data_IF_850262398112
#
_entry.id   IF_850262398112
#
_cell.length_a   1.000
_cell.length_b   1.000
_cell.length_c   1.000
_cell.angle_alpha   90.00
_cell.angle_beta   90.00
_cell.angle_gamma   90.00
#
_symmetry.space_group_name_H-M   'P 1'
#
loop_
_entity.id
_entity.type
_entity.pdbx_description
1 polymer ?
#
# COMPACT_ATOMS: atom_id res chain seq x y z
N UNK A 1 19.42 3.65 -4.28
CA UNK A 1 20.29 3.06 -3.05
C UNK A 1 19.75 3.51 -2.16
N UNK A 2 19.36 4.62 -1.62
CA UNK A 2 19.08 5.05 -0.56
C UNK A 2 17.67 4.71 0.03
N UNK A 3 16.88 3.57 -0.78
CA UNK A 3 15.31 3.02 -0.55
C UNK A 3 14.79 4.36 -0.51
N UNK A 4 14.35 4.49 -2.06
CA UNK A 4 13.27 5.59 -2.29
C UNK A 4 12.02 5.18 -2.59
N UNK A 5 11.36 5.45 -2.39
CA UNK A 5 9.56 5.26 -3.24
C UNK A 5 9.91 4.75 -4.50
N UNK A 6 9.05 3.48 -4.55
CA UNK A 6 8.44 3.32 -5.75
C UNK A 6 7.20 2.84 -5.97
N UNK A 7 6.71 3.77 -7.46
CA UNK A 7 5.03 3.59 -8.28
C UNK A 7 5.18 2.50 -8.77
N UNK A 8 3.71 1.83 -9.24
CA UNK A 8 3.71 1.21 -10.17
C UNK A 8 2.92 2.18 -10.86
N UNK A 9 3.40 2.78 -11.93
CA UNK A 9 2.68 3.30 -13.45
C UNK A 9 1.38 2.93 -13.82
N UNK A 10 0.62 3.32 -13.71
CA UNK A 10 -0.36 3.45 -14.15
C UNK A 10 -1.65 2.12 -13.54
N UNK A 11 -1.23 1.84 -11.97
CA UNK A 11 -1.76 0.85 -11.37
C UNK A 11 -2.98 1.42 -10.99
N UNK A 12 -2.95 2.39 -10.89
CA UNK A 12 -4.42 3.23 -10.36
C UNK A 12 -5.70 2.92 -11.27
N UNK A 13 -5.28 2.60 -12.06
CA UNK A 13 -6.18 2.61 -13.18
C UNK A 13 -6.55 1.20 -13.63
N UNK A 14 -6.70 -0.07 -13.12
CA UNK A 14 -6.85 -1.23 -13.44
C UNK A 14 -7.97 -1.40 -12.63
N UNK A 15 -9.00 -2.15 -13.18
CA UNK A 15 -10.28 -1.77 -12.90
C UNK A 15 -10.59 -3.02 -12.35
N UNK A 16 -9.94 -4.63 -12.37
CA UNK A 16 -9.90 -5.63 -12.05
C UNK A 16 -9.25 -5.71 -10.93
N UNK A 17 -7.72 -4.98 -10.49
CA UNK A 17 -7.68 -4.62 -9.07
C UNK A 17 -8.52 -3.65 -8.45
N UNK A 18 -8.77 -2.95 -8.54
CA UNK A 18 -10.15 -1.74 -7.52
C UNK A 18 -11.18 -3.04 -7.32
N UNK A 19 -11.58 -3.61 -8.53
CA UNK A 19 -12.66 -4.11 -8.11
C UNK A 19 -12.45 -5.79 -7.08
N UNK A 20 -11.41 -5.88 -6.75
CA UNK A 20 -10.63 -6.86 -6.39
C UNK A 20 -9.64 -6.96 -4.83
N UNK A 21 -8.30 -6.97 -5.12
CA UNK A 21 -7.43 -6.32 -4.10
C UNK A 21 -8.03 -4.44 -3.85
N UNK A 22 -8.57 -3.44 -4.61
CA UNK A 22 -8.54 -2.15 -4.02
C UNK A 22 -10.31 -2.26 -3.00
N UNK A 23 -11.06 -3.58 -3.50
CA UNK A 23 -11.81 -3.56 -2.13
C UNK A 23 -12.14 -3.77 -0.93
N UNK A 24 -10.42 -4.25 -0.67
CA UNK A 24 -10.23 -5.00 0.45
C UNK A 24 -9.68 -3.94 1.80
N UNK A 25 -10.41 -4.66 2.81
CA UNK A 25 -9.29 -3.77 4.44
C UNK A 25 -8.76 -4.85 5.59
N UNK A 26 -7.37 -4.59 5.12
CA UNK A 26 -6.66 -5.78 5.72
C UNK A 26 -6.81 -6.44 6.91
N UNK A 27 -7.32 -5.06 8.15
CA UNK A 27 -7.73 -5.16 10.03
C UNK A 27 -9.23 -5.74 9.68
N UNK A 28 -10.39 -5.31 8.75
CA UNK A 28 -11.57 -5.71 8.44
C UNK A 28 -11.50 -7.85 8.25
N UNK A 29 -11.00 -7.71 7.03
CA UNK A 29 -10.82 -8.87 5.98
C UNK A 29 -9.99 -9.68 6.87
N UNK A 30 -9.25 -9.60 7.57
CA UNK A 30 -7.97 -10.18 8.17
C UNK A 30 -7.40 -11.34 6.95
N UNK A 31 -6.71 -10.51 6.19
CA UNK A 31 -5.82 -11.04 5.05
C UNK A 31 -4.32 -9.92 4.85
N UNK A 32 -3.76 -10.76 4.19
CA UNK A 32 -2.66 -10.35 4.14
C UNK A 32 -2.29 -9.08 2.82
N UNK A 33 -1.52 -8.10 3.37
CA UNK A 33 -1.71 -6.57 2.75
C UNK A 33 -1.10 -6.15 1.35
N UNK A 34 -0.19 -7.42 1.29
CA UNK A 34 0.90 -7.44 0.74
C UNK A 34 0.75 -8.17 -1.31
N UNK A 35 -0.24 -7.33 -2.62
CA UNK A 35 -0.55 -7.73 -3.33
C UNK A 35 0.41 -8.83 -4.00
N UNK A 36 1.77 -7.84 -3.88
CA UNK A 36 3.23 -9.34 -4.33
C UNK A 36 4.58 -9.07 -3.62
N UNK A 37 5.27 -9.78 -3.07
CA UNK A 37 6.68 -9.68 -2.63
C UNK A 37 7.74 -9.63 -3.96
N UNK A 38 7.16 -10.03 -5.15
CA UNK A 38 8.17 -9.79 -6.35
C UNK A 38 7.95 -8.81 -7.64
N UNK A 39 9.08 -7.86 -7.37
CA UNK A 39 8.84 -6.37 -8.35
C UNK A 39 8.53 -7.05 -9.87
N UNK A 40 8.83 -8.02 -9.96
CA UNK A 40 8.86 -8.53 -11.30
C UNK A 40 7.90 -9.63 -11.99
N UNK A 41 6.72 -10.12 -10.94
CA UNK A 41 5.90 -10.17 -10.89
C UNK A 41 4.86 -8.49 -11.42
N UNK A 42 4.84 -7.90 -10.83
CA UNK A 42 4.19 -6.64 -11.02
C UNK A 42 4.53 -6.06 -12.40
N UNK A 43 5.61 -6.03 -12.92
CA UNK A 43 5.92 -5.71 -14.12
C UNK A 43 5.24 -6.34 -15.56
N UNK A 44 6.16 -8.25 -14.99
CA UNK A 44 5.50 -8.90 -16.31
C UNK A 44 4.36 -9.44 -16.13
N UNK A 45 3.80 -9.84 -15.06
CA UNK A 45 2.89 -10.46 -14.57
C UNK A 45 1.19 -9.13 -14.87
N UNK A 46 1.68 -8.21 -13.77
CA UNK A 46 0.22 -7.01 -13.78
C UNK A 46 0.83 -6.21 -14.70
N UNK A 47 1.83 -6.06 -15.68
CA UNK A 47 2.03 -5.08 -16.55
C UNK A 47 1.92 -3.76 -16.30
N UNK A 48 2.63 -3.55 -14.68
CA UNK A 48 2.99 -1.96 -14.54
C UNK A 48 4.51 -1.82 -14.20
N UNK A 49 4.94 -1.05 -15.35
CA UNK A 49 6.43 -0.66 -15.00
C UNK A 49 6.46 -0.01 -14.02
N UNK A 50 7.36 -0.37 -13.37
CA UNK A 50 7.90 0.37 -11.98
C UNK A 50 8.89 2.00 -12.09
N UNK A 51 8.48 2.98 -11.40
CA UNK A 51 8.79 4.22 -11.54
C UNK A 51 9.45 5.15 -9.91
N UNK A 52 10.43 5.55 -9.68
CA UNK A 52 11.25 6.62 -8.98
C UNK A 52 11.46 7.96 -9.44
N UNK A 53 12.09 8.57 -8.43
CA UNK A 53 12.77 10.16 -8.89
C UNK A 53 13.72 10.70 -7.60
N UNK A 54 14.55 11.23 -7.84
CA UNK A 54 15.62 11.59 -7.08
C UNK A 54 15.03 12.51 -6.42
N UNK A 55 13.89 12.26 -5.00
CA UNK A 55 13.15 13.54 -4.43
C UNK A 55 14.83 14.03 -3.32
N UNK A 56 14.45 15.48 -3.44
CA UNK A 56 15.17 16.10 -2.23
C UNK A 56 14.59 16.32 -0.84
N UNK A 57 14.97 16.75 -0.07
CA UNK A 57 14.12 17.32 1.54
C UNK A 57 13.33 18.81 0.60
N UNK A 58 12.07 18.61 1.04
CA UNK A 58 11.06 19.20 0.30
C UNK A 58 10.32 19.02 -0.91
N UNK A 59 10.40 17.90 -1.74
CA UNK A 59 9.89 17.25 -2.84
C UNK A 59 8.62 16.36 -1.95
N UNK A 60 7.32 16.37 -2.62
CA UNK A 60 6.31 15.69 -2.23
C UNK A 60 5.54 15.45 -3.64
N UNK A 61 5.17 13.93 -3.14
CA UNK A 61 4.48 13.18 -4.24
C UNK A 61 3.32 12.92 -3.26
N UNK A 62 1.98 13.02 -4.43
CA UNK A 62 0.73 12.57 -4.40
C UNK A 62 0.23 11.46 -5.06
N UNK A 63 -0.20 10.37 -4.30
CA UNK A 63 -1.38 9.46 -5.15
C UNK A 63 -2.70 9.53 -4.24
N UNK A 64 -3.66 8.84 -5.58
CA UNK A 64 -4.76 7.95 -4.84
C UNK A 64 -4.50 6.91 -3.84
N UNK A 65 -6.06 6.89 -3.49
CA UNK A 65 -5.38 5.23 -2.52
C UNK A 65 -5.13 3.90 -3.97
N UNK A 66 -5.70 3.57 -4.81
CA UNK A 66 -5.09 2.53 -5.35
C UNK A 66 -4.08 2.56 -6.25
N UNK A 67 -3.03 3.13 -6.03
CA UNK A 67 -2.15 3.53 -6.70
C UNK A 67 -0.96 2.50 -5.86
N UNK A 68 -0.68 1.16 -6.16
CA UNK A 68 0.27 0.13 -6.02
C UNK A 68 1.65 0.87 -6.06
N UNK A 69 2.28 0.78 -4.53
CA UNK A 69 3.58 1.51 -4.52
C UNK A 69 4.35 0.81 -3.37
N UNK A 70 5.71 0.69 -3.23
CA UNK A 70 6.47 -0.02 -2.38
C UNK A 70 7.86 1.10 -2.25
N UNK A 71 8.82 0.57 -1.19
CA UNK A 71 9.70 0.65 -1.17
C UNK A 71 11.16 0.32 -1.66
N UNK A 72 12.44 0.71 -2.25
CA UNK A 72 13.56 -0.18 -2.19
C UNK A 72 13.97 -0.42 -1.02
N UNK A 73 14.64 -1.38 -0.58
CA UNK A 73 15.72 -1.38 0.39
C UNK A 73 16.89 -0.50 0.65
N UNK A 74 17.16 0.43 1.53
CA UNK A 74 17.96 1.35 1.85
C UNK A 74 19.64 0.34 1.80
N UNK A 75 20.24 0.62 0.86
CA UNK A 75 21.37 -0.26 0.86
C UNK A 75 22.88 0.56 1.16
N UNK A 76 22.31 1.55 1.78
CA UNK A 76 23.56 3.02 2.07
C UNK A 76 23.74 2.68 3.73
N UNK A 77 24.96 3.61 4.00
CA UNK A 77 25.42 4.13 5.55
C UNK A 77 24.09 5.09 5.91
N UNK A 78 23.36 5.71 5.09
CA UNK A 78 22.50 6.72 5.87
C UNK A 78 21.10 6.59 5.83
N UNK A 79 20.46 7.24 6.98
CA UNK A 79 19.20 7.05 6.96
C UNK A 79 18.72 8.14 6.21
N UNK A 80 17.31 7.54 5.48
CA UNK A 80 16.12 8.06 4.42
C UNK A 80 15.36 8.11 5.67
N UNK A 81 14.73 9.38 5.80
CA UNK A 81 13.58 9.91 6.94
C UNK A 81 12.74 10.48 5.85
N UNK A 82 10.92 10.09 6.03
CA UNK A 82 10.23 10.35 5.62
C UNK A 82 8.66 10.82 6.32
N UNK A 83 7.99 11.60 5.87
CA UNK A 83 6.65 11.05 6.41
C UNK A 83 5.47 10.95 5.35
N UNK A 84 4.46 10.02 5.34
CA UNK A 84 3.69 10.03 4.53
C UNK A 84 2.21 10.58 5.54
N UNK A 85 1.26 10.63 4.59
CA UNK A 85 -0.13 11.33 5.25
C UNK A 85 -1.21 11.28 4.47
N UNK A 86 -2.36 10.84 5.20
CA UNK A 86 -3.69 10.76 4.27
C UNK A 86 -4.88 12.01 4.24
N UNK A 87 -5.14 11.67 3.12
CA UNK A 87 -6.39 13.20 3.24
C UNK A 87 -7.73 12.61 2.82
N UNK A 88 -8.61 12.67 3.41
CA UNK A 88 -10.15 12.38 3.05
C UNK A 88 -10.98 14.10 2.86
N UNK A 89 -12.22 13.93 2.15
CA UNK A 89 -13.03 14.90 2.45
C UNK A 89 -13.63 15.15 3.70
N UNK A 90 -13.70 16.26 3.95
CA UNK A 90 -14.45 16.42 5.48
C UNK A 90 -15.82 15.62 5.86
N UNK A 91 -16.70 15.63 4.78
CA UNK A 91 -17.62 15.17 4.54
C UNK A 91 -17.90 13.46 4.48
N UNK A 92 -16.44 13.43 4.50
CA UNK A 92 -16.48 11.44 4.01
C UNK A 92 -16.69 11.15 5.53
N UNK A 93 -17.17 9.90 5.91
CA UNK A 93 -17.32 9.31 6.92
C UNK A 93 -16.31 9.07 7.89
N UNK A 94 -15.59 9.32 9.19
CA UNK A 94 -14.58 8.59 9.65
C UNK A 94 -14.61 7.20 10.41
N UNK A 95 -13.55 6.48 10.56
CA UNK A 95 -13.43 5.65 10.50
C UNK A 95 -12.37 5.40 12.07
N UNK A 96 -13.19 5.47 12.94
CA UNK A 96 -13.19 5.11 14.38
C UNK A 96 -11.84 4.56 14.76
N UNK A 97 -11.72 3.48 13.96
CA UNK A 97 -10.46 2.84 14.28
C UNK A 97 -9.37 3.65 14.41
N UNK A 98 -9.06 4.60 13.35
CA UNK A 98 -8.37 5.77 13.10
C UNK A 98 -8.03 7.01 13.84
N UNK A 99 -9.26 6.76 14.73
CA UNK A 99 -9.77 8.35 15.46
C UNK A 99 -10.12 7.75 16.71
N UNK A 100 -8.97 7.12 17.55
CA UNK A 100 -10.47 6.90 18.95
C UNK A 100 -9.75 7.94 20.52
N UNK A 101 -10.00 7.82 21.33
CA UNK A 101 -10.18 9.12 22.37
C UNK A 101 -8.97 9.61 22.34
N UNK A 102 -9.03 11.01 22.43
CA UNK A 102 -7.92 12.10 22.38
C UNK A 102 -6.66 11.67 21.84
N UNK A 103 -7.51 10.92 20.11
CA UNK A 103 -6.60 10.79 19.12
C UNK A 103 -4.91 9.69 18.91
N UNK A 104 -5.92 8.52 20.15
CA UNK A 104 -5.31 7.17 19.57
C UNK A 104 -5.22 6.57 18.79
N UNK A 105 -4.71 5.76 18.40
CA UNK A 105 -5.03 5.03 16.99
C UNK A 105 -3.90 3.38 17.72
N UNK A 106 -4.79 2.08 17.71
CA UNK A 106 -4.25 1.22 17.92
C UNK A 106 -2.94 0.63 17.00
N UNK A 107 -3.00 1.04 15.76
CA UNK A 107 -1.90 0.84 15.29
C UNK A 107 -2.16 -0.88 14.38
N UNK A 108 -0.36 -0.75 14.00
CA UNK A 108 -0.72 -2.36 13.53
C UNK A 108 -1.05 -3.65 15.14
N UNK A 109 -1.17 -2.92 16.56
CA UNK A 109 -2.05 -3.90 16.95
C UNK A 109 -3.79 -3.78 17.39
N UNK A 110 -4.49 -3.24 16.59
CA UNK A 110 -5.66 -3.49 16.07
C UNK A 110 -5.98 -4.95 16.22
N UNK A 111 -5.85 -5.97 14.94
CA UNK A 111 -5.61 -7.36 15.37
C UNK A 111 -4.37 -8.30 15.83
N UNK A 112 -4.10 -7.84 16.56
CA UNK A 112 -3.01 -8.68 17.51
C UNK A 112 -3.81 -9.83 17.67
N UNK A 113 -2.62 -11.04 17.40
CA UNK A 113 -2.84 -12.75 17.14
C UNK A 113 -3.62 -13.13 16.48
N UNK A 114 -4.15 -12.29 15.23
CA UNK A 114 -5.26 -12.58 14.62
C UNK A 114 -4.27 -13.91 13.44
N UNK A 115 -5.38 -14.25 12.38
CA UNK A 115 -4.61 -15.22 11.20
C UNK A 115 -5.08 -14.53 10.12
N UNK A 116 -4.16 -14.31 9.53
CA UNK A 116 -4.54 -13.66 8.21
C UNK A 116 -4.39 -14.63 6.90
N UNK A 117 -5.60 -14.49 5.91
CA UNK A 117 -5.59 -15.05 4.85
C UNK A 117 -4.56 -15.17 3.83
N UNK A 118 -3.83 -15.42 3.07
CA UNK A 118 -2.59 -14.99 2.46
C UNK A 118 -3.62 -14.93 1.09
N UNK A 119 -2.42 -13.52 0.56
CA UNK A 119 -2.86 -12.77 -0.36
C UNK A 119 -3.11 -13.87 -1.89
N UNK A 120 -2.17 -15.15 -2.00
CA UNK A 120 -1.86 -15.63 -2.89
C UNK A 120 -3.43 -16.64 -3.23
N UNK A 121 -4.42 -16.70 -2.40
CA UNK A 121 -5.25 -17.10 -2.02
C UNK A 121 -6.18 -16.39 -2.51
N UNK A 122 -6.72 -15.43 -2.07
CA UNK A 122 -7.31 -14.45 -2.77
C UNK A 122 -6.84 -14.25 -4.16
N UNK A 123 -5.45 -14.21 -4.45
CA UNK A 123 -5.40 -14.05 -6.06
C UNK A 123 -6.33 -14.85 -6.83
N UNK A 124 -5.96 -16.34 -6.57
CA UNK A 124 -6.64 -17.31 -7.14
C UNK A 124 -8.19 -17.23 -7.53
N UNK A 125 -8.53 -16.53 -6.05
CA UNK A 125 -10.45 -16.62 -6.16
C UNK A 125 -10.94 -15.74 -6.90
N UNK A 126 -9.78 -14.43 -7.58
CA UNK A 126 -9.77 -13.42 -8.02
C UNK A 126 -9.75 -13.60 -9.83
N UNK A 127 -9.09 -14.73 -9.98
CA UNK A 127 -8.13 -15.29 -11.27
C UNK A 127 -7.33 -14.02 -11.80
N UNK A 128 -6.56 -13.86 -10.78
CA UNK A 128 -5.21 -12.96 -10.29
C UNK A 128 -3.80 -13.62 -10.76
N UNK A 129 -4.10 -15.13 -11.12
CA UNK A 129 -2.60 -15.58 -10.93
C UNK A 129 -1.98 -15.69 -11.91
#
# INVERSE_FOLDING_TARGET
>A
DNGPLVIALHSHQDERLKATYGQIDMDRDLIDPVLSADPREVVDHFGFPLATAHFQPGDVILFGMHMLHSSIPNRTDKYRISIDTRYQLASDPRDERFYGENGTWLGNFYNKGATYTPMAELRKKWGLD
#
